data_IF_687282149550
#
_entry.id   IF_687282149550
#
_cell.length_a   1.000
_cell.length_b   1.000
_cell.length_c   1.000
_cell.angle_alpha   90.00
_cell.angle_beta   90.00
_cell.angle_gamma   90.00
#
_symmetry.space_group_name_H-M   'P 1'
#
loop_
_entity.id
_entity.type
_entity.pdbx_description
1 polymer ?
#
# COMPACT_ATOMS: atom_id res chain seq x y z
N UNK A 1 -7.87 -2.50 17.99
CA UNK A 1 -7.02 -1.53 18.09
C UNK A 1 -5.34 -2.19 17.96
N UNK A 2 -4.93 -2.51 18.85
CA UNK A 2 -3.67 -3.25 19.35
C UNK A 2 -2.88 -3.95 18.30
N UNK A 3 -3.75 -4.97 18.32
CA UNK A 3 -4.00 -6.26 17.23
C UNK A 3 -3.46 -5.69 16.12
N UNK A 4 -4.18 -5.08 15.33
CA UNK A 4 -3.96 -4.32 14.21
C UNK A 4 -2.92 -3.35 13.62
N UNK A 5 -2.58 -2.69 14.85
CA UNK A 5 -1.24 -1.84 14.83
C UNK A 5 -0.23 -2.93 15.03
N UNK A 6 -0.17 -3.84 15.75
CA UNK A 6 0.62 -5.20 15.67
C UNK A 6 1.14 -5.59 14.36
N UNK A 7 -0.18 -5.82 13.60
CA UNK A 7 -0.13 -6.71 12.37
C UNK A 7 0.65 -5.72 10.98
N UNK A 8 0.01 -4.18 11.32
CA UNK A 8 0.49 -3.12 10.50
C UNK A 8 1.80 -2.45 10.75
N UNK A 9 2.82 -2.74 12.61
CA UNK A 9 4.04 -2.23 12.57
C UNK A 9 4.56 -3.04 12.68
N UNK A 10 4.78 -4.08 12.40
CA UNK A 10 5.82 -5.21 12.10
C UNK A 10 7.32 -4.14 11.05
N UNK A 11 8.00 -3.27 11.72
CA UNK A 11 7.91 -2.24 10.97
C UNK A 11 9.62 -2.96 10.60
N UNK A 12 10.54 -3.80 11.15
CA UNK A 12 11.60 -4.15 10.57
C UNK A 12 11.28 -5.04 9.47
N UNK A 13 10.26 -6.01 8.74
CA UNK A 13 9.93 -6.34 7.41
C UNK A 13 9.30 -5.21 6.45
N UNK A 14 9.14 -4.23 7.03
CA UNK A 14 8.83 -2.61 5.78
C UNK A 14 10.27 -1.88 5.35
N UNK A 15 10.82 -1.99 6.37
CA UNK A 15 11.72 -1.04 5.92
C UNK A 15 13.04 -2.34 5.36
N UNK A 16 13.02 -3.99 5.75
CA UNK A 16 14.02 -4.88 5.31
C UNK A 16 14.00 -5.35 4.30
N UNK A 17 12.14 -4.86 3.36
CA UNK A 17 11.83 -4.82 2.21
C UNK A 17 11.68 -4.08 1.42
N UNK A 18 11.98 -2.89 1.49
CA UNK A 18 12.42 -1.04 1.08
C UNK A 18 13.84 -1.30 0.66
N UNK A 19 14.74 -1.95 1.43
CA UNK A 19 16.51 -1.98 0.97
C UNK A 19 16.41 -3.03 0.00
N UNK A 20 15.89 -4.37 0.12
CA UNK A 20 15.62 -5.15 -0.63
C UNK A 20 15.28 -4.84 -1.82
N UNK A 21 14.28 -3.53 -2.03
CA UNK A 21 13.48 -3.90 -3.34
C UNK A 21 14.04 -3.12 -3.72
N UNK A 22 15.02 -2.30 -3.26
CA UNK A 22 16.07 -1.28 -3.69
C UNK A 22 17.31 -2.02 -4.61
N UNK A 23 17.60 -2.75 -3.93
CA UNK A 23 18.47 -3.32 -4.39
C UNK A 23 18.37 -4.34 -5.51
N UNK A 24 17.39 -4.76 -5.61
CA UNK A 24 16.92 -5.46 -6.80
C UNK A 24 16.46 -4.79 -7.88
N UNK A 25 15.45 -3.40 -7.69
CA UNK A 25 15.48 -2.87 -9.03
C UNK A 25 16.82 -1.87 -9.59
N UNK A 26 17.58 -1.72 -8.83
CA UNK A 26 18.65 -0.88 -8.86
C UNK A 26 19.88 -2.19 -10.01
N UNK A 27 19.58 -3.51 -9.45
CA UNK A 27 20.64 -4.53 -10.12
C UNK A 27 20.03 -5.25 -11.63
N UNK A 28 18.57 -5.15 -11.98
CA UNK A 28 17.88 -5.05 -13.22
C UNK A 28 18.23 -3.86 -13.92
N UNK A 29 18.21 -2.16 -13.23
CA UNK A 29 18.63 -1.63 -14.24
C UNK A 29 20.36 -1.24 -14.72
N UNK A 30 21.02 -2.17 -13.60
CA UNK A 30 22.24 -1.92 -14.45
C UNK A 30 22.42 -2.82 -15.00
N UNK A 31 21.96 -4.27 -15.16
CA UNK A 31 22.02 -5.53 -16.21
C UNK A 31 21.35 -4.55 -17.39
N UNK A 32 20.02 -3.83 -17.39
CA UNK A 32 19.35 -3.50 -18.56
C UNK A 32 20.13 -2.42 -19.34
N UNK A 33 20.89 -1.28 -18.95
CA UNK A 33 21.86 -0.27 -19.22
C UNK A 33 22.91 -1.04 -19.43
N UNK A 34 23.91 -1.87 -19.31
CA UNK A 34 24.92 -2.61 -19.92
C UNK A 34 23.97 -3.58 -21.19
N UNK A 35 23.00 -3.91 -20.88
CA UNK A 35 22.56 -5.01 -22.23
C UNK A 35 22.37 -3.84 -23.60
N UNK A 36 21.48 -3.15 -23.37
CA UNK A 36 21.20 -1.99 -23.82
C UNK A 36 22.55 -1.22 -24.51
N UNK A 37 23.43 -0.57 -23.95
CA UNK A 37 24.53 0.05 -23.88
C UNK A 37 25.75 -0.94 -24.69
N UNK A 38 25.80 -2.07 -24.12
CA UNK A 38 27.07 -2.64 -25.21
C UNK A 38 26.54 -3.51 -25.91
N UNK A 39 25.34 -4.56 -26.35
CA UNK A 39 25.00 -5.69 -26.84
C UNK A 39 24.26 -5.06 -27.98
N UNK A 40 22.83 -4.14 -27.62
CA UNK A 40 22.12 -3.80 -28.57
C UNK A 40 22.73 -2.12 -28.83
N UNK A 41 23.95 -1.84 -28.59
CA UNK A 41 24.25 -0.49 -29.27
C UNK A 41 23.32 0.89 -29.11
N UNK A 42 22.32 0.67 -28.06
CA UNK A 42 21.09 1.60 -28.87
C UNK A 42 21.63 2.97 -28.20
N UNK A 43 21.28 3.82 -29.40
CA UNK A 43 22.34 5.79 -29.14
C UNK A 43 23.66 5.26 -29.37
N UNK A 44 24.06 4.01 -30.05
CA UNK A 44 25.43 4.02 -30.72
C UNK A 44 26.57 3.62 -29.68
N UNK A 45 26.27 3.73 -28.60
CA UNK A 45 27.54 3.04 -27.39
C UNK A 45 28.42 3.75 -27.21
N UNK A 46 28.21 4.91 -27.28
CA UNK A 46 29.06 6.21 -26.44
C UNK A 46 28.66 6.41 -25.24
N UNK A 47 29.55 7.44 -24.14
CA UNK A 47 29.53 7.42 -22.92
C UNK A 47 28.13 8.27 -22.55
N UNK A 48 27.79 9.13 -23.83
CA UNK A 48 26.14 9.75 -23.55
C UNK A 48 25.22 9.04 -23.76
N UNK A 49 25.47 7.77 -24.19
CA UNK A 49 24.37 7.16 -24.45
C UNK A 49 24.47 6.16 -22.97
N UNK A 50 25.22 5.95 -22.71
CA UNK A 50 25.00 5.43 -21.45
C UNK A 50 24.57 6.12 -20.44
N UNK A 51 25.00 7.46 -20.16
CA UNK A 51 24.62 8.29 -19.18
C UNK A 51 22.82 8.12 -19.67
N UNK A 52 22.39 8.88 -20.75
CA UNK A 52 20.88 8.44 -21.11
C UNK A 52 20.38 7.55 -20.76
N UNK A 53 20.80 6.21 -21.07
CA UNK A 53 20.41 5.11 -20.81
C UNK A 53 20.23 4.76 -19.60
N UNK A 54 20.96 5.01 -18.41
CA UNK A 54 21.19 4.81 -17.35
C UNK A 54 20.11 5.46 -16.26
N UNK A 55 20.11 7.05 -16.88
CA UNK A 55 18.94 8.05 -16.21
C UNK A 55 17.41 7.52 -16.01
N UNK A 56 16.98 6.99 -17.80
CA UNK A 56 16.10 6.36 -18.11
C UNK A 56 15.87 5.27 -16.97
N UNK A 57 16.30 4.00 -16.78
CA UNK A 57 16.04 3.37 -15.94
C UNK A 57 16.21 3.77 -14.42
N UNK A 58 17.44 4.55 -14.11
CA UNK A 58 17.21 4.68 -12.81
C UNK A 58 15.67 5.60 -12.14
N UNK A 59 15.80 6.45 -13.18
CA UNK A 59 13.92 6.80 -12.97
C UNK A 59 12.79 5.84 -12.56
N UNK A 60 13.07 4.88 -13.78
CA UNK A 60 11.75 3.87 -13.67
C UNK A 60 12.49 2.86 -12.52
N UNK A 61 13.48 2.79 -12.05
CA UNK A 61 13.68 1.84 -10.28
C UNK A 61 13.25 2.69 -9.40
N UNK A 62 13.50 4.09 -9.73
CA UNK A 62 12.89 4.90 -7.87
C UNK A 62 11.33 5.02 -8.08
N UNK A 63 10.69 4.83 -9.39
CA UNK A 63 9.67 4.48 -9.47
C UNK A 63 8.86 3.46 -8.98
N UNK A 64 9.61 2.89 -9.59
CA UNK A 64 8.95 1.15 -9.18
C UNK A 64 9.26 0.53 -7.69
N UNK A 65 10.18 1.18 -7.39
CA UNK A 65 10.31 1.10 -5.69
C UNK A 65 9.79 1.52 -4.74
N UNK A 66 8.93 3.06 -5.15
CA UNK A 66 8.27 3.53 -4.21
C UNK A 66 6.63 2.86 -4.33
N UNK A 67 6.30 2.73 -5.55
CA UNK A 67 4.77 1.88 -5.82
C UNK A 67 5.09 0.57 -5.10
N UNK A 68 6.16 -0.58 -5.50
CA UNK A 68 6.22 -1.61 -4.36
C UNK A 68 6.29 -1.09 -3.03
N UNK A 69 6.55 -0.10 -2.64
CA UNK A 69 6.50 0.15 -0.78
C UNK A 69 5.44 0.87 -0.30
N UNK A 70 4.65 1.40 -1.73
CA UNK A 70 3.24 1.96 -1.31
C UNK A 70 2.24 0.74 -1.49
N UNK A 71 2.34 -0.39 -2.76
CA UNK A 71 1.34 -1.37 -2.01
C UNK A 71 1.47 -2.55 -1.31
N UNK A 72 2.85 -2.66 -1.24
CA UNK A 72 3.03 -3.54 -0.04
C UNK A 72 2.44 -3.26 1.54
N UNK A 73 2.02 -1.76 1.79
CA UNK A 73 1.63 -1.06 2.57
C UNK A 73 0.51 -1.04 2.81
N UNK A 74 -0.32 -1.05 1.71
CA UNK A 74 -1.64 -1.39 1.25
C UNK A 74 -1.92 -3.14 1.49
N UNK A 75 -1.03 -3.74 1.11
CA UNK A 75 -1.12 -5.01 1.73
C UNK A 75 -0.89 -5.60 2.90
N UNK A 76 -0.28 -4.89 3.76
CA UNK A 76 -0.28 -5.11 5.17
C UNK A 76 -1.31 -4.65 6.17
N UNK A 77 -1.88 -2.98 5.51
CA UNK A 77 -2.85 -2.61 6.47
C UNK A 77 -4.10 -3.54 6.05
N UNK A 78 -4.50 -3.73 4.84
CA UNK A 78 -5.81 -4.83 4.37
C UNK A 78 -5.51 -6.07 5.10
N UNK A 79 -4.91 -7.11 5.28
CA UNK A 79 -4.48 -7.64 6.13
C UNK A 79 -4.66 -7.59 7.36
N UNK A 80 -3.76 -6.89 7.71
CA UNK A 80 -3.80 -6.03 9.65
C UNK A 80 -5.29 -5.96 9.90
N UNK A 81 -6.34 -5.20 9.11
CA UNK A 81 -7.49 -4.77 9.52
C UNK A 81 -8.50 -6.21 9.27
N UNK A 82 -8.13 -6.94 8.49
CA UNK A 82 -8.67 -8.56 8.18
C UNK A 82 -8.84 -9.63 9.49
N UNK A 83 -7.58 -9.57 10.04
CA UNK A 83 -6.92 -10.31 10.90
C UNK A 83 -7.75 -9.26 12.62
N UNK A 84 -7.51 -8.47 12.10
CA UNK A 84 -8.45 -7.93 13.77
C UNK A 84 -9.71 -7.95 13.51
N UNK A 85 -10.44 -7.95 12.13
CA UNK A 85 -11.63 -8.14 12.31
C UNK A 85 -12.31 -8.91 12.73
N UNK A 86 -11.32 -10.27 12.41
CA UNK A 86 -11.75 -12.14 12.46
C UNK A 86 -11.50 -12.58 13.82
N UNK A 87 -10.72 -11.48 14.40
CA UNK A 87 -10.11 -12.13 15.86
C UNK A 87 -10.97 -12.63 17.15
N UNK A 88 -12.49 -11.46 17.23
CA UNK A 88 -13.51 -11.73 18.01
C UNK A 88 -14.81 -11.71 17.26
N UNK A 89 -15.14 -12.75 17.85
CA UNK A 89 -16.89 -12.79 17.70
C UNK A 89 -17.98 -11.76 18.57
N UNK A 90 -17.49 -11.29 19.77
CA UNK A 90 -18.31 -10.64 20.52
C UNK A 90 -17.41 -9.05 21.00
N UNK A 91 -16.68 -8.69 19.73
CA UNK A 91 -15.35 -7.36 19.84
C UNK A 91 -15.41 -6.34 18.50
N UNK A 92 -15.85 -7.25 17.29
CA UNK A 92 -15.88 -6.75 15.77
C UNK A 92 -17.02 -6.23 15.14
N UNK A 93 -17.72 -6.13 16.08
CA UNK A 93 -18.78 -4.44 15.03
C UNK A 93 -18.32 -3.47 14.92
N UNK A 94 -17.20 -3.40 15.61
CA UNK A 94 -16.78 -1.99 15.63
C UNK A 94 -15.87 -1.15 14.98
N UNK A 95 -15.19 -2.16 13.88
CA UNK A 95 -14.36 -1.69 13.28
C UNK A 95 -14.83 -0.57 12.02
N UNK A 96 -15.57 -1.35 11.78
CA UNK A 96 -16.73 -0.32 10.25
C UNK A 96 -16.66 0.55 11.41
N UNK A 97 -17.83 0.72 12.20
CA UNK A 97 -18.17 1.89 12.96
C UNK A 97 -16.65 2.66 13.27
N UNK A 98 -15.75 2.58 13.87
CA UNK A 98 -14.63 3.32 13.81
C UNK A 98 -13.84 4.01 12.50
N UNK A 99 -13.89 3.64 11.56
CA UNK A 99 -13.59 4.33 10.35
C UNK A 99 -14.77 5.59 9.72
N UNK A 100 -15.67 4.28 10.43
CA UNK A 100 -16.98 5.46 10.03
C UNK A 100 -17.05 7.22 10.80
N UNK A 101 -17.47 6.64 12.25
CA UNK A 101 -16.64 8.24 13.42
C UNK A 101 -15.40 9.13 12.85
N UNK A 102 -14.18 7.89 12.57
CA UNK A 102 -13.20 8.72 11.96
C UNK A 102 -13.30 9.83 11.12
N UNK A 103 -14.00 9.17 9.92
CA UNK A 103 -14.39 9.51 9.00
C UNK A 103 -15.03 11.16 8.85
N UNK A 104 -16.37 11.08 9.69
CA UNK A 104 -17.26 11.70 10.33
C UNK A 104 -16.56 12.89 11.15
N UNK A 105 -15.36 12.27 12.08
CA UNK A 105 -14.57 13.50 12.48
C UNK A 105 -13.78 14.42 11.93
N UNK A 106 -13.14 13.99 11.21
CA UNK A 106 -12.44 14.63 10.15
C UNK A 106 -13.11 15.39 9.29
N UNK A 107 -14.12 15.31 9.04
CA UNK A 107 -15.38 16.26 8.46
C UNK A 107 -15.43 17.06 8.76
N UNK A 108 -15.71 17.24 10.12
CA UNK A 108 -16.32 18.16 10.82
C UNK A 108 -14.97 18.97 11.56
N UNK A 109 -13.92 18.36 11.56
CA UNK A 109 -12.88 19.43 11.62
C UNK A 109 -12.80 20.21 10.59
N UNK A 110 -13.00 19.65 9.68
CA UNK A 110 -12.53 20.45 8.52
C UNK A 110 -13.11 21.36 8.26
N UNK A 111 -14.86 21.27 8.68
CA UNK A 111 -15.76 22.23 8.63
C UNK A 111 -15.74 23.75 9.65
N UNK A 112 -15.15 23.05 10.70
CA UNK A 112 -14.77 24.08 11.85
C UNK A 112 -13.45 24.61 11.47
N UNK A 113 -12.65 23.79 10.62
CA UNK A 113 -11.06 24.95 10.84
C UNK A 113 -10.57 24.43 9.41
N UNK A 114 -11.08 25.47 8.66
CA UNK A 114 -10.76 25.58 7.05
C UNK A 114 -9.51 25.35 6.99
N UNK A 115 -8.13 25.89 7.61
CA UNK A 115 -6.88 25.88 7.41
C UNK A 115 -6.35 24.14 7.13
N UNK A 116 -7.46 23.40 7.77
CA UNK A 116 -7.43 21.30 7.60
C UNK A 116 -7.67 21.12 6.02
N UNK A 117 -8.28 22.12 5.29
CA UNK A 117 -8.90 21.41 4.05
C UNK A 117 -8.17 21.11 3.30
N UNK A 118 -6.99 21.36 2.80
CA UNK A 118 -5.98 21.17 2.30
C UNK A 118 -5.15 19.65 2.75
N UNK A 119 -5.42 19.13 3.80
CA UNK A 119 -5.00 17.71 4.64
C UNK A 119 -5.88 17.12 4.62
N UNK A 120 -7.19 17.45 4.47
CA UNK A 120 -8.17 16.59 4.45
C UNK A 120 -9.36 16.54 3.34
N UNK A 121 -9.69 15.23 2.64
CA UNK A 121 -10.38 14.83 2.00
C UNK A 121 -11.70 15.41 2.08
N UNK A 122 -12.95 15.92 1.21
CA UNK A 122 -14.35 15.62 1.59
C UNK A 122 -14.96 14.96 2.27
N UNK A 123 -14.65 13.19 1.90
CA UNK A 123 -15.04 12.31 2.74
C UNK A 123 -14.83 12.41 4.06
N UNK A 124 -13.71 12.88 4.56
CA UNK A 124 -13.24 13.01 5.75
C UNK A 124 -11.88 12.51 5.85
N UNK A 125 -11.51 11.47 4.38
CA UNK A 125 -10.33 11.09 5.19
C UNK A 125 -8.76 11.83 4.83
N UNK A 126 -7.48 11.42 5.20
CA UNK A 126 -6.71 12.00 5.27
C UNK A 126 -5.76 12.01 4.18
N UNK A 127 -5.62 13.28 3.19
CA UNK A 127 -4.61 13.27 2.35
C UNK A 127 -3.16 12.71 3.01
N UNK A 128 -2.43 11.77 1.46
CA UNK A 128 -1.24 11.29 1.97
C UNK A 128 -0.55 10.28 2.86
N UNK A 129 -2.01 9.57 3.41
CA UNK A 129 -1.64 8.44 4.20
C UNK A 129 -1.41 7.02 3.32
N UNK A 130 -0.58 6.29 3.20
CA UNK A 130 -0.30 5.33 2.89
C UNK A 130 -1.67 4.40 2.36
N UNK A 131 -2.53 4.35 3.54
CA UNK A 131 -3.65 3.56 2.77
C UNK A 131 -5.19 4.36 3.63
N UNK A 132 -5.92 4.74 2.43
CA UNK A 132 -6.88 5.57 2.85
C UNK A 132 -7.87 5.08 3.71
N UNK A 133 -8.74 5.89 5.00
CA UNK A 133 -9.62 5.31 5.77
C UNK A 133 -10.78 4.79 4.96
N UNK A 134 -11.09 5.34 3.87
CA UNK A 134 -12.37 4.81 3.28
C UNK A 134 -11.92 3.72 2.46
N UNK A 135 -10.85 3.43 1.54
CA UNK A 135 -10.79 1.95 1.08
C UNK A 135 -10.91 0.94 2.45
N UNK A 136 -10.38 1.46 3.39
CA UNK A 136 -10.22 0.25 4.77
C UNK A 136 -11.39 0.18 4.99
N UNK A 137 -12.31 1.09 5.49
CA UNK A 137 -13.51 1.36 5.48
C UNK A 137 -14.52 0.37 4.56
N UNK A 138 -14.38 0.64 3.27
CA UNK A 138 -14.95 -0.38 2.19
C UNK A 138 -14.84 -2.08 2.29
N UNK A 139 -13.02 -2.21 2.40
CA UNK A 139 -12.66 -3.62 2.36
C UNK A 139 -13.13 -4.31 3.91
N UNK A 140 -13.89 -3.36 4.76
CA UNK A 140 -14.15 -4.32 5.76
C UNK A 140 -15.55 -4.43 5.64
N UNK A 141 -16.08 -4.21 4.36
CA UNK A 141 -17.86 -4.01 4.17
C UNK A 141 -18.01 -6.09 3.70
N UNK A 142 -17.19 -5.81 3.14
CA UNK A 142 -17.25 -7.01 2.22
C UNK A 142 -16.57 -8.18 2.69
N UNK A 143 -15.68 -8.25 4.34
CA UNK A 143 -15.17 -9.44 4.82
C UNK A 143 -16.99 -10.09 5.13
N UNK A 144 -17.55 -10.05 5.56
CA UNK A 144 -18.85 -10.49 5.75
C UNK A 144 -19.60 -11.56 4.77
N UNK A 145 -19.38 -11.17 3.92
CA UNK A 145 -19.57 -11.68 2.63
C UNK A 145 -18.78 -12.67 2.14
N UNK A 146 -17.53 -12.49 1.98
CA UNK A 146 -16.30 -13.53 1.79
C UNK A 146 -16.49 -14.10 2.84
N UNK A 147 -16.56 -14.38 4.04
CA UNK A 147 -16.94 -15.18 5.36
C UNK A 147 -17.80 -16.52 4.63
N UNK A 148 -18.94 -16.11 4.48
CA UNK A 148 -19.77 -16.36 4.09
C UNK A 148 -19.81 -16.99 2.84
N UNK A 149 -19.38 -17.30 1.93
CA UNK A 149 -18.72 -17.54 0.55
C UNK A 149 -17.97 -19.13 1.09
N UNK A 150 -17.15 -18.44 2.20
CA UNK A 150 -16.07 -19.59 2.70
C UNK A 150 -16.57 -20.49 3.17
N UNK A 151 -17.48 -20.37 4.03
CA UNK A 151 -18.58 -21.38 5.05
C UNK A 151 -19.41 -22.61 4.18
N UNK A 152 -19.96 -21.90 2.90
CA UNK A 152 -20.32 -22.33 1.70
C UNK A 152 -19.58 -23.63 0.71
N UNK A 153 -18.28 -23.05 0.55
CA UNK A 153 -17.01 -24.30 0.15
C UNK A 153 -16.72 -25.39 1.12
N UNK A 154 -16.53 -24.86 2.30
CA UNK A 154 -16.30 -25.96 3.34
C UNK A 154 -17.53 -26.95 3.60
N UNK A 155 -19.18 -26.34 3.75
CA UNK A 155 -19.83 -27.09 3.75
C UNK A 155 -20.21 -28.35 2.31
N UNK A 156 -19.89 -27.86 1.43
CA UNK A 156 -19.86 -28.65 0.05
C UNK A 156 -18.96 -29.54 -0.06
N UNK A 157 -17.72 -29.94 0.88
CA UNK A 157 -17.01 -31.40 1.27
C UNK A 157 -17.49 -32.49 1.93
N UNK A 158 -18.73 -32.47 2.26
CA UNK A 158 -19.36 -33.58 2.92
C UNK A 158 -20.53 -34.24 1.65
#
# INVERSE_FOLDING_TARGET
>A
MFLRDLHAHDGYASLAQRSISWATWTSFTSIFTYWLHNSAKICGGTAMSFVVIYSLFVAAAWYSNKQWYDLYRYITDVHADSVAARTSFDHCEGGKELYWKQLKRHRLIREICPEVSPKITPAGDIRGIATSIIMRYDHLKDLNAEDDELKQVVSGDD
#
